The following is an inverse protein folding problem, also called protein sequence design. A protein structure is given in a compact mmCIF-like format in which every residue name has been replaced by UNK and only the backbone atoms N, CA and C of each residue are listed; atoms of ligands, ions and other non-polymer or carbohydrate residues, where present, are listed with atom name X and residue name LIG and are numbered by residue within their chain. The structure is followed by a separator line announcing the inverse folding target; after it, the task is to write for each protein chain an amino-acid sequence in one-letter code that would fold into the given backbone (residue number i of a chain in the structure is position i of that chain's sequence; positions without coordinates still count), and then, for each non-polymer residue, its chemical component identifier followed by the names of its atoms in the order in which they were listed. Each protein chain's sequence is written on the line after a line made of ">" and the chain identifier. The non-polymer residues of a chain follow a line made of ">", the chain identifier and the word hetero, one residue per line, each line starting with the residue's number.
data_IF_940321274782
#
_entry.id   IF_940321274782
#
_cell.length_a   1.000
_cell.length_b   1.000
_cell.length_c   1.000
_cell.angle_alpha   90.00
_cell.angle_beta   90.00
_cell.angle_gamma   90.00
#
_symmetry.space_group_name_H-M   'P 1'
#
loop_
_entity.id
_entity.type
_entity.pdbx_description
1 polymer ?
#
# COMPACT_ATOMS: atom_id res chain seq x y z
N UNK A 1 -5.18 3.07 34.05
CA UNK A 1 -6.41 2.99 34.22
C UNK A 1 -6.08 0.82 33.67
N UNK A 2 -7.43 0.65 33.82
CA UNK A 2 -6.97 -0.89 33.43
C UNK A 2 -6.96 -1.30 32.41
N UNK A 3 -6.16 -2.14 31.73
CA UNK A 3 -6.09 -2.73 30.53
C UNK A 3 -7.29 -3.86 29.95
N UNK A 4 -8.05 -2.92 29.57
CA UNK A 4 -8.88 -3.70 28.80
C UNK A 4 -8.47 -4.62 27.54
N UNK A 5 -8.78 -6.11 28.24
CA UNK A 5 -8.37 -6.84 26.54
C UNK A 5 -9.28 -7.30 26.06
N UNK A 6 -9.15 -6.08 24.60
CA UNK A 6 -10.40 -6.45 23.74
C UNK A 6 -10.11 -7.67 23.20
N UNK A 7 -11.67 -8.70 23.22
CA UNK A 7 -11.51 -9.62 22.80
C UNK A 7 -11.03 -9.88 20.73
N UNK A 8 -11.05 -10.61 20.10
CA UNK A 8 -9.95 -10.83 18.78
C UNK A 8 -10.60 -10.20 18.15
N UNK A 9 -10.24 -9.40 17.28
CA UNK A 9 -11.05 -8.46 16.15
C UNK A 9 -11.84 -8.98 15.56
N UNK A 10 -13.12 -8.69 15.25
CA UNK A 10 -14.17 -9.08 14.44
C UNK A 10 -13.55 -8.58 13.01
N UNK A 11 -13.25 -9.81 11.59
CA UNK A 11 -12.68 -9.66 10.71
C UNK A 11 -14.24 -9.13 9.28
N UNK A 12 -14.74 -9.09 9.97
CA UNK A 12 -16.41 -8.47 9.15
C UNK A 12 -16.40 -7.10 9.27
N UNK A 13 -15.97 -6.52 10.32
CA UNK A 13 -16.60 -5.56 10.83
C UNK A 13 -16.10 -4.49 9.90
N UNK A 14 -16.72 -3.19 9.05
CA UNK A 14 -16.64 -2.38 7.57
C UNK A 14 -15.34 -1.61 8.08
N UNK A 15 -15.46 -1.38 9.42
CA UNK A 15 -14.08 -0.29 9.99
C UNK A 15 -12.77 -1.02 10.37
N UNK A 16 -12.67 -2.52 10.92
CA UNK A 16 -11.84 -3.18 10.90
C UNK A 16 -10.82 -3.04 9.28
N UNK A 17 -11.86 -3.46 8.36
CA UNK A 17 -11.62 -3.88 7.45
C UNK A 17 -10.69 -2.64 6.38
N UNK A 18 -11.81 -1.42 6.74
CA UNK A 18 -11.02 -0.68 6.05
C UNK A 18 -9.97 -0.04 6.53
N UNK A 19 -9.12 -0.09 8.13
CA UNK A 19 -7.92 0.27 8.22
C UNK A 19 -6.62 -0.78 7.99
N UNK A 20 -7.48 -1.74 7.36
CA UNK A 20 -6.83 -2.98 7.18
C UNK A 20 -6.32 -2.82 5.77
N UNK A 21 -6.74 -2.10 5.21
CA UNK A 21 -6.72 -1.65 3.35
C UNK A 21 -6.02 -0.37 3.52
N UNK A 22 -6.10 0.33 4.55
CA UNK A 22 -5.51 1.44 4.70
C UNK A 22 -3.95 1.03 4.86
N UNK A 23 -3.24 0.05 6.03
CA UNK A 23 -2.35 -0.39 6.25
C UNK A 23 -1.71 -1.57 5.18
N UNK A 24 -2.34 -2.00 4.54
CA UNK A 24 -2.04 -2.48 3.40
C UNK A 24 -1.40 -1.22 2.30
N UNK A 25 -2.07 -0.40 2.11
CA UNK A 25 -2.26 0.32 0.75
C UNK A 25 -0.16 1.19 1.22
N UNK A 26 -0.42 1.28 2.63
CA UNK A 26 0.56 2.43 3.16
C UNK A 26 1.82 1.25 3.28
N UNK A 27 1.97 -0.24 3.79
CA UNK A 27 2.79 -1.21 3.31
C UNK A 27 3.68 -1.20 1.88
N UNK A 28 2.90 -1.55 1.10
CA UNK A 28 2.62 -1.44 -0.18
C UNK A 28 3.48 -0.02 -1.08
N UNK A 29 3.09 1.17 -0.57
CA UNK A 29 3.40 2.65 -0.96
C UNK A 29 5.37 2.67 -0.22
N UNK A 30 5.55 1.77 1.22
CA UNK A 30 6.86 2.51 1.56
C UNK A 30 7.94 1.06 0.81
N UNK A 31 7.21 0.19 0.14
CA UNK A 31 8.01 -0.94 -0.41
C UNK A 31 7.95 -0.39 -1.60
N UNK A 32 7.35 0.34 -2.78
CA UNK A 32 7.75 0.70 -3.63
C UNK A 32 8.42 1.87 -3.84
N UNK A 33 8.07 2.63 -2.76
CA UNK A 33 9.16 4.07 -2.64
C UNK A 33 10.40 3.76 -2.36
N UNK A 34 10.42 2.21 -1.57
CA UNK A 34 12.05 2.19 -1.18
C UNK A 34 12.59 1.33 -2.18
N UNK A 35 11.81 0.46 -2.74
CA UNK A 35 12.59 -0.12 -3.99
C UNK A 35 12.63 0.57 -4.95
N UNK A 36 11.61 1.21 -5.37
CA UNK A 36 11.73 2.07 -6.66
C UNK A 36 12.56 2.99 -7.02
N UNK A 37 12.90 4.06 -5.91
CA UNK A 37 14.09 4.69 -5.84
C UNK A 37 15.29 4.11 -5.88
N UNK A 38 15.41 3.23 -5.11
CA UNK A 38 16.64 2.31 -5.55
C UNK A 38 17.19 1.92 -6.87
N UNK A 39 15.57 1.58 -7.56
CA UNK A 39 15.88 0.91 -8.92
C UNK A 39 16.40 2.10 -9.69
N UNK A 40 16.35 2.96 -9.85
CA UNK A 40 16.30 4.35 -10.64
C UNK A 40 17.46 4.97 -10.01
N UNK A 41 17.81 4.84 -8.81
CA UNK A 41 19.23 5.53 -8.33
C UNK A 41 20.82 4.93 -8.75
N UNK A 42 20.53 3.38 -8.95
CA UNK A 42 21.42 2.31 -9.79
C UNK A 42 21.49 2.25 -10.96
N UNK A 43 20.01 2.86 -11.91
CA UNK A 43 19.47 2.88 -12.94
C UNK A 43 20.71 3.71 -13.68
N UNK A 44 20.97 4.95 -12.86
CA UNK A 44 21.82 5.88 -13.46
C UNK A 44 23.47 6.05 -13.33
N UNK A 45 23.78 4.86 -12.63
CA UNK A 45 25.19 4.65 -12.15
C UNK A 45 25.92 3.51 -13.37
N UNK A 46 24.56 2.36 -13.77
CA UNK A 46 25.04 1.62 -14.46
C UNK A 46 24.80 1.68 -16.27
N UNK A 47 24.69 0.44 -16.27
CA UNK A 47 24.08 0.57 -17.72
C UNK A 47 22.66 0.39 -17.87
N UNK A 48 21.85 1.24 -18.28
CA UNK A 48 20.26 1.50 -18.54
C UNK A 48 19.57 -0.38 -18.71
N UNK A 49 18.97 -0.56 -18.14
CA UNK A 49 18.10 -1.52 -17.45
C UNK A 49 16.40 -0.91 -18.68
N UNK A 50 16.34 -1.42 -20.12
CA UNK A 50 15.62 -1.10 -20.66
C UNK A 50 14.30 -1.44 -20.40
N UNK A 51 13.48 -1.83 -19.49
CA UNK A 51 12.41 -2.32 -18.97
C UNK A 51 11.88 -1.68 -17.22
N UNK A 52 12.99 -1.06 -16.81
CA UNK A 52 12.55 -0.68 -15.63
C UNK A 52 11.43 0.50 -15.60
N UNK A 53 11.44 1.30 -16.33
CA UNK A 53 10.10 2.24 -16.52
C UNK A 53 8.81 1.10 -16.57
N UNK A 54 8.87 0.16 -17.55
CA UNK A 54 7.75 -0.50 -17.35
C UNK A 54 7.32 -1.28 -16.50
N UNK A 55 7.86 -1.57 -15.60
CA UNK A 55 8.25 -2.46 -14.05
C UNK A 55 7.43 -1.63 -13.34
N UNK A 56 8.23 -0.10 -13.36
CA UNK A 56 7.82 1.39 -12.14
C UNK A 56 6.31 1.37 -12.37
N UNK A 57 5.69 1.73 -13.53
CA UNK A 57 4.60 1.93 -14.31
C UNK A 57 3.70 0.58 -13.82
N UNK A 58 3.60 -0.26 -13.87
CA UNK A 58 3.04 -1.57 -14.05
C UNK A 58 2.54 -1.76 -11.88
N UNK A 59 3.72 -1.73 -11.58
CA UNK A 59 3.70 -1.52 -10.13
C UNK A 59 2.59 -0.42 -9.49
N UNK A 60 3.31 1.09 -9.99
CA UNK A 60 2.69 1.94 -9.73
C UNK A 60 0.79 2.13 -9.97
N UNK A 61 0.94 1.89 -11.23
CA UNK A 61 -0.90 1.24 -11.19
C UNK A 61 -1.71 0.29 -9.85
N UNK A 62 -0.94 -1.02 -9.64
CA UNK A 62 -1.13 -1.64 -8.37
C UNK A 62 -1.20 -0.65 -7.13
N UNK A 63 -0.54 -0.07 -6.92
CA UNK A 63 -0.98 0.94 -6.05
C UNK A 63 -1.82 1.81 -5.74
N UNK A 64 -1.82 2.17 -7.56
CA UNK A 64 -3.59 3.29 -7.42
C UNK A 64 -4.31 2.73 -7.82
N UNK A 65 -4.29 1.10 -7.87
CA UNK A 65 -6.06 0.29 -7.63
C UNK A 65 -5.93 0.07 -6.34
N UNK A 66 -5.33 0.09 -5.44
CA UNK A 66 -5.20 -0.46 -3.76
C UNK A 66 -5.49 1.25 -3.67
N UNK A 67 -4.89 2.27 -4.11
CA UNK A 67 -5.71 3.38 -3.65
C UNK A 67 -7.13 3.64 -3.83
N UNK A 68 -7.63 3.56 -4.58
CA UNK A 68 -9.04 3.63 -5.53
C UNK A 68 -9.64 2.67 -4.50
N UNK A 69 -9.59 0.91 -4.18
CA UNK A 69 -10.18 0.32 -3.14
C UNK A 69 -10.15 0.63 -1.63
N UNK A 70 -9.20 1.09 -0.79
CA UNK A 70 -9.35 2.38 0.11
C UNK A 70 -10.51 3.28 0.26
N UNK A 71 -10.83 4.29 -1.17
CA UNK A 71 -11.45 5.51 -1.58
C UNK A 71 -13.01 4.91 -1.26
N UNK A 72 -12.80 3.98 -2.53
CA UNK A 72 -14.52 3.59 -2.50
C UNK A 72 -15.27 2.70 -2.05
N UNK A 73 -14.40 2.14 -0.88
CA UNK A 73 -14.84 1.31 0.20
C UNK A 73 -14.72 1.76 1.95
N UNK A 74 -14.92 3.35 1.68
CA UNK A 74 -14.93 3.87 2.61
C UNK A 74 -16.11 3.88 3.60
N UNK A 75 -16.55 3.42 5.01
CA UNK A 75 -17.46 3.41 5.68
C UNK A 75 -18.21 4.50 6.02
N UNK A 76 -19.08 4.56 5.75
CA UNK A 76 -20.51 6.26 6.24
C UNK A 76 -19.98 6.28 7.48
N UNK A 77 -20.07 7.85 7.71
CA UNK A 77 -20.52 8.09 9.62
C UNK A 77 -21.59 7.12 9.56
N UNK A 78 -21.67 6.68 11.14
CA UNK A 78 -22.65 6.07 12.20
C UNK A 78 -22.73 6.90 12.55
#
# INVERSE_FOLDING_TARGET
>A
MPIRWYGPANPDDPLYRHYARVVNLVLHGMVFAAVNSGLWFVQGMRHPWTHLAWLSEAWGVLLLAQLLSVLIRRPGPS
#
